data_IF_275449405151
#
_entry.id   IF_275449405151
#
_cell.length_a   1.000
_cell.length_b   1.000
_cell.length_c   1.000
_cell.angle_alpha   90.00
_cell.angle_beta   90.00
_cell.angle_gamma   90.00
#
_symmetry.space_group_name_H-M   'P 1'
#
loop_
_entity.id
_entity.type
_entity.pdbx_description
1 polymer ?
#
# COMPACT_ATOMS: atom_id res chain seq x y z
N UNK A 1 -15.35 7.65 -13.34
CA UNK A 1 -14.27 7.70 -12.35
C UNK A 1 -13.47 6.76 -12.44
N UNK A 2 -12.13 7.24 -12.65
CA UNK A 2 -11.31 5.39 -12.79
C UNK A 2 -10.46 5.02 -12.02
N UNK A 3 -11.68 4.71 -10.44
CA UNK A 3 -10.64 4.02 -9.14
C UNK A 3 -9.59 3.52 -9.79
N UNK A 4 -7.95 4.73 -9.57
CA UNK A 4 -6.65 4.14 -10.30
C UNK A 4 -6.18 2.76 -9.75
N UNK A 5 -6.21 2.10 -11.19
CA UNK A 5 -5.27 0.46 -11.64
C UNK A 5 -4.94 -0.32 -10.47
N UNK A 6 -5.90 -0.99 -9.68
CA UNK A 6 -5.46 -1.76 -8.44
C UNK A 6 -4.21 -2.54 -9.17
N UNK A 7 -3.76 -2.89 -10.65
CA UNK A 7 -3.18 -4.12 -11.13
C UNK A 7 -1.43 -3.42 -10.90
N UNK A 8 -1.12 -2.09 -9.66
CA UNK A 8 0.10 -2.14 -9.28
C UNK A 8 1.00 -3.11 -8.18
N UNK A 9 -0.50 -3.72 -7.20
CA UNK A 9 -0.10 -4.30 -6.40
C UNK A 9 -0.22 -6.04 -6.35
N UNK A 10 0.56 -6.98 -6.03
CA UNK A 10 0.34 -8.01 -6.14
C UNK A 10 -0.64 -8.42 -5.31
N UNK A 11 -1.62 -9.58 -5.28
CA UNK A 11 -2.38 -10.21 -4.72
C UNK A 11 -2.81 -10.12 -3.25
N UNK A 12 -1.54 -10.71 -2.84
CA UNK A 12 -1.09 -10.28 -1.09
C UNK A 12 -1.06 -9.07 -0.57
N UNK A 13 -0.44 -8.09 -1.28
CA UNK A 13 -0.13 -6.74 -0.77
C UNK A 13 -1.72 -6.48 -0.46
N UNK A 14 -2.32 -6.28 -1.97
CA UNK A 14 -3.74 -5.27 -2.12
C UNK A 14 -4.30 -6.22 -0.90
N UNK A 15 -4.55 -7.50 -0.76
CA UNK A 15 -5.22 -7.67 0.46
C UNK A 15 -4.81 -6.94 1.94
N UNK A 16 -3.59 -6.79 1.91
CA UNK A 16 -2.57 -6.31 3.48
C UNK A 16 -3.37 -4.93 3.30
N UNK A 17 -2.92 -3.60 2.18
CA UNK A 17 -3.54 -2.91 2.09
C UNK A 17 -4.97 -2.60 2.63
N UNK A 18 -5.86 -2.99 2.16
CA UNK A 18 -7.27 -3.33 2.34
C UNK A 18 -7.23 -3.54 3.91
N UNK A 19 -6.41 -5.04 4.40
CA UNK A 19 -6.90 -5.03 6.06
C UNK A 19 -6.51 -3.67 6.44
N UNK A 20 -5.66 -3.20 6.82
CA UNK A 20 -4.77 -2.38 7.00
C UNK A 20 -5.77 -0.86 7.01
N UNK A 21 -6.40 -0.62 6.16
CA UNK A 21 -7.43 0.74 6.01
C UNK A 21 -8.43 0.43 6.81
N UNK A 22 -9.39 -1.81 6.98
CA UNK A 22 -9.97 -1.73 7.66
C UNK A 22 -9.74 -1.55 9.07
N UNK A 23 -8.91 -2.16 9.34
CA UNK A 23 -8.31 -1.85 10.65
C UNK A 23 -8.14 -0.38 11.38
N UNK A 24 -7.46 0.67 10.41
CA UNK A 24 -7.43 2.42 10.40
C UNK A 24 -8.72 2.96 10.95
N UNK A 25 -9.67 2.26 9.60
CA UNK A 25 -11.22 2.70 10.07
C UNK A 25 -11.40 2.32 10.88
N UNK A 26 -11.68 1.21 11.64
CA UNK A 26 -12.30 1.21 13.09
C UNK A 26 -11.35 1.65 14.18
N UNK A 27 -10.53 2.11 14.06
CA UNK A 27 -9.83 2.76 14.61
C UNK A 27 -9.98 3.94 14.75
N UNK A 28 -10.03 4.91 13.97
CA UNK A 28 -10.28 5.88 14.21
C UNK A 28 -11.81 6.55 14.30
N UNK A 29 -12.94 5.56 13.93
CA UNK A 29 -14.37 5.72 13.86
C UNK A 29 -14.48 5.11 15.35
N UNK A 30 -14.19 3.83 15.84
CA UNK A 30 -14.80 3.09 16.55
C UNK A 30 -14.34 3.22 18.31
N UNK A 31 -12.83 3.29 18.27
CA UNK A 31 -11.97 3.44 19.34
C UNK A 31 -12.20 4.72 19.75
N UNK A 32 -12.41 4.68 21.41
CA UNK A 32 -12.68 5.57 22.18
C UNK A 32 -11.04 6.09 22.73
N UNK A 33 -10.05 6.96 21.46
CA UNK A 33 -8.89 7.08 22.14
C UNK A 33 -8.59 8.47 21.69
N UNK A 34 -7.88 9.33 22.29
CA UNK A 34 -7.20 10.40 22.05
C UNK A 34 -7.22 11.25 20.71
N UNK A 35 -7.77 12.43 20.67
CA UNK A 35 -7.30 12.46 19.02
C UNK A 35 -6.06 12.61 18.41
N UNK A 36 -5.13 12.84 18.96
CA UNK A 36 -3.43 12.97 19.23
C UNK A 36 -3.09 11.45 19.17
N UNK A 37 -3.52 10.25 19.44
CA UNK A 37 -3.38 8.66 19.17
C UNK A 37 -4.19 8.75 17.72
N UNK A 38 -5.12 9.38 17.15
CA UNK A 38 -5.71 8.98 15.92
C UNK A 38 -4.76 9.70 15.13
N UNK A 39 -4.32 10.63 14.96
CA UNK A 39 -3.76 11.09 14.29
C UNK A 39 -2.13 10.23 14.18
N UNK A 40 -1.61 10.04 15.29
CA UNK A 40 -0.86 9.26 14.77
C UNK A 40 -0.76 7.77 14.43
N UNK A 41 -1.84 7.26 14.33
CA UNK A 41 -2.53 5.98 13.34
C UNK A 41 -2.17 6.42 12.18
N UNK A 42 -3.19 7.23 11.59
CA UNK A 42 -3.07 7.83 10.13
C UNK A 42 -2.08 8.00 9.87
N UNK A 43 -0.93 8.88 10.44
CA UNK A 43 0.63 9.11 9.75
C UNK A 43 0.93 7.29 9.71
N UNK A 44 0.72 7.01 10.98
CA UNK A 44 2.13 5.75 10.33
C UNK A 44 1.47 4.19 9.26
N UNK A 45 -0.25 4.55 9.47
CA UNK A 45 -0.94 3.71 8.53
C UNK A 45 -0.23 4.21 6.97
N UNK A 46 -0.52 5.15 6.55
CA UNK A 46 -0.12 5.90 5.33
C UNK A 46 1.66 5.60 5.11
N UNK A 47 2.20 6.16 6.21
CA UNK A 47 3.78 5.46 6.23
C UNK A 47 3.82 4.19 5.61
N UNK A 48 3.15 3.17 6.03
CA UNK A 48 3.12 1.72 5.97
C UNK A 48 2.82 1.66 4.35
N UNK A 49 1.56 2.10 4.12
CA UNK A 49 1.08 2.04 3.15
C UNK A 49 1.67 2.72 1.61
N UNK A 50 2.59 3.47 2.15
CA UNK A 50 3.57 4.30 1.03
C UNK A 50 4.97 3.89 0.75
N UNK A 51 5.18 3.14 1.71
CA UNK A 51 6.64 2.40 1.59
C UNK A 51 6.65 1.09 1.29
N UNK A 52 5.34 0.89 1.49
CA UNK A 52 5.36 -0.70 0.59
C UNK A 52 4.70 -0.65 -0.87
N UNK A 53 3.91 0.76 -1.36
CA UNK A 53 3.98 0.66 -2.50
C UNK A 53 4.88 1.43 -2.91
N UNK A 54 5.74 1.89 -2.64
CA UNK A 54 7.23 2.19 -3.37
C UNK A 54 7.94 0.88 -3.55
N UNK A 55 7.92 0.19 -2.49
CA UNK A 55 8.63 -1.56 -2.51
C UNK A 55 8.25 -2.39 -4.06
N UNK A 56 6.90 -2.18 -4.01
CA UNK A 56 6.26 -2.51 -5.02
C UNK A 56 6.65 -2.30 -6.45
N UNK A 57 6.89 -0.89 -6.71
CA UNK A 57 7.28 -0.34 -7.91
C UNK A 57 8.25 -0.50 -8.35
N UNK A 58 9.15 -0.71 -6.83
CA UNK A 58 10.63 -0.65 -7.57
C UNK A 58 10.76 -2.49 -8.05
N UNK A 59 10.44 -3.22 -7.44
CA UNK A 59 10.58 -4.67 -7.50
C UNK A 59 9.92 -4.72 -9.34
N UNK A 60 8.85 -4.12 -9.24
CA UNK A 60 8.10 -4.18 -10.63
C UNK A 60 9.02 -3.53 -11.76
N UNK A 61 9.82 -2.43 -11.43
CA UNK A 61 10.83 -1.83 -12.41
C UNK A 61 11.89 -2.75 -12.54
N UNK A 62 12.39 -3.37 -11.69
CA UNK A 62 13.39 -4.14 -11.78
C UNK A 62 12.95 -5.36 -12.96
N UNK A 63 11.80 -5.70 -12.45
CA UNK A 63 11.27 -7.00 -13.14
C UNK A 63 11.19 -6.90 -14.59
N UNK A 64 10.58 -5.88 -14.65
CA UNK A 64 10.27 -5.03 -16.37
C UNK A 64 11.67 -4.77 -17.02
N UNK A 65 12.54 -4.38 -16.29
CA UNK A 65 14.13 -4.32 -17.26
C UNK A 65 14.48 -5.39 -16.98
N UNK A 66 14.81 -6.81 -16.41
CA UNK A 66 15.12 -7.86 -16.91
C UNK A 66 14.59 -8.33 -17.89
N UNK A 67 12.95 -8.53 -17.80
CA UNK A 67 12.40 -9.10 -18.86
C UNK A 67 12.40 -8.43 -20.51
N UNK A 68 13.02 -7.11 -20.56
CA UNK A 68 13.23 -6.69 -21.63
C UNK A 68 15.00 -6.76 -22.07
N UNK A 69 15.55 -7.35 -21.35
CA UNK A 69 17.14 -7.78 -21.52
C UNK A 69 17.42 -9.28 -22.06
N UNK A 70 16.51 -9.88 -21.47
CA UNK A 70 16.37 -11.47 -21.73
C UNK A 70 15.67 -11.35 -23.16
N UNK A 71 14.88 -10.62 -23.42
CA UNK A 71 13.41 -10.92 -25.05
C UNK A 71 14.68 -10.23 -25.98
N UNK A 72 15.61 -9.27 -25.51
CA UNK A 72 16.77 -8.65 -26.77
C UNK A 72 17.92 -9.70 -27.31
N UNK A 73 18.20 -10.71 -26.75
CA UNK A 73 19.32 -11.84 -26.58
C UNK A 73 18.96 -13.37 -27.27
#
# INVERSE_FOLDING_TARGET
MSFGSFKVFSGVQQALVIALMLVTMMALFYADISLSYKIGIAVFSFSVIFLATLATAILRQQKEMHDQQVNQA
#
